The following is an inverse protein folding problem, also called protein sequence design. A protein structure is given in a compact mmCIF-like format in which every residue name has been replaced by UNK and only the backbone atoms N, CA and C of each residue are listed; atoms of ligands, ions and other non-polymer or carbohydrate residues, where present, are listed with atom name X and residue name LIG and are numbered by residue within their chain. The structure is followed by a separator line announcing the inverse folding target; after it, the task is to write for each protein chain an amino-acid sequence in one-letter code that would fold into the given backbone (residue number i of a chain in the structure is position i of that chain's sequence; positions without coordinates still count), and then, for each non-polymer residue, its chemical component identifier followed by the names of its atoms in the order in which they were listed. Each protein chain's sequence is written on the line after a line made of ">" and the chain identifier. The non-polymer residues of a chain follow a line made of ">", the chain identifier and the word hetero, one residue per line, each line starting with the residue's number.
data_IF_766222108918
#
_entry.id   IF_766222108918
#
_cell.length_a   1.000
_cell.length_b   1.000
_cell.length_c   1.000
_cell.angle_alpha   90.00
_cell.angle_beta   90.00
_cell.angle_gamma   90.00
#
_symmetry.space_group_name_H-M   'P 1'
#
loop_
_entity.id
_entity.type
_entity.pdbx_description
1 polymer ?
#
# COMPACT_ATOMS: atom_id res chain seq x y z
N UNK A 1 16.17 -1.15 5.40
CA UNK A 1 16.72 -1.98 4.48
C UNK A 1 15.49 -1.35 3.10
N UNK A 2 16.10 -1.84 2.00
CA UNK A 2 15.28 -0.49 0.60
C UNK A 2 14.18 -1.70 0.75
N UNK A 3 12.68 -1.71 -0.07
CA UNK A 3 11.81 -2.33 -0.54
C UNK A 3 11.76 -1.96 -1.89
N UNK A 4 11.37 -3.13 -2.93
CA UNK A 4 11.24 -2.49 -4.34
C UNK A 4 10.22 -3.12 -4.73
N UNK A 5 9.07 -2.19 -5.45
CA UNK A 5 7.54 -3.00 -6.25
C UNK A 5 8.07 -2.83 -7.32
N UNK A 6 7.52 -3.86 -8.47
CA UNK A 6 7.70 -3.97 -9.69
C UNK A 6 6.54 -4.30 -10.07
N UNK A 7 5.84 -3.60 -10.86
CA UNK A 7 4.57 -3.87 -11.71
C UNK A 7 4.72 -5.38 -12.75
N UNK A 8 4.27 -6.06 -12.07
CA UNK A 8 4.06 -7.78 -12.68
C UNK A 8 3.94 -7.60 -14.20
N UNK A 9 3.37 -7.41 -14.79
CA UNK A 9 2.95 -7.15 -15.70
C UNK A 9 3.98 -6.54 -17.29
N UNK A 10 4.54 -5.61 -16.73
CA UNK A 10 5.97 -4.90 -17.52
C UNK A 10 7.37 -4.50 -16.75
N UNK A 11 7.31 -5.04 -15.42
CA UNK A 11 8.35 -4.92 -14.67
C UNK A 11 9.05 -3.98 -14.48
N UNK A 12 7.92 -2.83 -14.38
CA UNK A 12 8.67 -1.02 -14.66
C UNK A 12 7.98 -1.07 -13.08
N UNK A 13 9.42 -0.42 -12.22
CA UNK A 13 9.47 -0.19 -10.91
C UNK A 13 8.72 1.01 -10.71
N UNK A 14 7.25 0.62 -9.72
CA UNK A 14 6.62 1.60 -8.91
C UNK A 14 6.29 2.07 -7.59
N UNK A 15 7.35 1.79 -7.36
CA UNK A 15 7.90 2.47 -5.48
C UNK A 15 9.32 1.81 -5.27
N UNK A 16 9.85 2.22 -4.78
CA UNK A 16 11.29 1.71 -3.92
C UNK A 16 11.42 2.77 -2.84
N UNK A 17 11.86 2.13 -1.33
CA UNK A 17 11.78 3.19 -0.56
C UNK A 17 12.44 2.11 0.66
N UNK A 18 12.28 2.68 2.24
CA UNK A 18 12.56 1.55 3.23
C UNK A 18 11.25 0.92 3.26
N UNK A 19 11.77 -0.25 3.77
CA UNK A 19 10.76 -1.29 4.23
C UNK A 19 9.74 -0.67 5.50
N UNK A 20 10.04 0.52 5.94
CA UNK A 20 9.40 1.11 6.74
C UNK A 20 8.50 1.95 6.61
N UNK A 21 8.18 2.05 4.72
CA UNK A 21 7.23 2.69 4.41
C UNK A 21 5.74 2.01 4.03
N UNK A 22 6.31 0.86 3.88
CA UNK A 22 5.30 0.06 3.59
C UNK A 22 4.62 -0.27 5.39
N UNK A 23 3.07 -0.11 5.50
CA UNK A 23 2.31 0.09 6.55
C UNK A 23 1.89 -1.73 6.84
N UNK A 24 1.28 -1.84 7.81
CA UNK A 24 0.09 -2.39 8.26
C UNK A 24 -1.25 -1.81 8.51
N UNK A 25 -2.11 -2.47 8.65
CA UNK A 25 -3.46 -1.60 8.71
C UNK A 25 -3.24 -0.78 9.71
N UNK A 26 -2.71 -1.29 10.66
CA UNK A 26 -2.09 -0.06 12.33
C UNK A 26 -1.04 0.93 12.03
N UNK A 27 -1.06 1.17 10.79
CA UNK A 27 0.13 1.58 10.22
C UNK A 27 1.56 1.87 11.41
N UNK A 28 1.75 0.26 11.55
CA UNK A 28 2.98 -0.12 12.16
C UNK A 28 3.76 0.07 10.58
N UNK A 29 5.14 0.12 11.11
CA UNK A 29 6.09 -0.68 9.65
C UNK A 29 6.37 -1.48 9.78
N UNK A 30 6.05 -2.32 8.53
CA UNK A 30 6.84 -4.44 8.09
C UNK A 30 7.88 -4.54 8.33
N UNK A 31 8.90 -3.97 8.62
CA UNK A 31 10.08 -4.57 8.63
C UNK A 31 10.17 -5.36 10.28
N UNK A 32 9.24 -4.57 11.21
CA UNK A 32 9.65 -5.40 12.32
C UNK A 32 8.60 -6.33 12.23
N UNK A 33 7.10 -6.77 11.64
CA UNK A 33 5.92 -7.63 11.33
C UNK A 33 6.29 -8.65 10.77
N UNK A 34 7.41 -9.04 10.09
CA UNK A 34 7.74 -10.17 9.34
C UNK A 34 7.92 -11.28 10.57
N UNK A 35 8.05 -10.83 11.49
CA UNK A 35 8.55 -12.07 12.77
C UNK A 35 7.35 -12.49 13.49
N UNK A 36 6.19 -11.86 13.20
CA UNK A 36 4.88 -11.62 13.75
C UNK A 36 4.08 -12.11 12.90
N UNK A 37 3.86 -12.97 11.72
CA UNK A 37 2.96 -13.49 10.71
C UNK A 37 1.96 -14.08 10.98
N UNK A 38 2.01 -14.90 12.45
CA UNK A 38 1.08 -15.63 13.23
C UNK A 38 0.74 -14.84 14.88
N UNK A 39 0.40 -13.42 14.79
CA UNK A 39 0.11 -12.87 16.41
C UNK A 39 -1.42 -12.67 17.08
N UNK A 40 -2.67 -13.49 16.15
CA UNK A 40 -3.82 -13.30 17.31
C UNK A 40 -3.90 -12.07 17.66
N UNK A 41 -4.40 -11.57 16.50
CA UNK A 41 -5.52 -10.26 16.59
C UNK A 41 -6.57 -10.24 15.59
N UNK A 42 -7.82 -9.95 16.35
CA UNK A 42 -8.93 -10.27 15.43
C UNK A 42 -9.50 -9.04 14.72
N UNK A 43 -8.21 -8.49 13.54
CA UNK A 43 -7.80 -7.17 13.12
C UNK A 43 -7.46 -7.12 11.69
N UNK A 44 -7.17 -8.53 11.47
CA UNK A 44 -7.45 -9.16 10.37
C UNK A 44 -8.67 -8.88 9.45
N UNK A 45 -9.55 -8.16 9.62
CA UNK A 45 -10.27 -8.10 7.95
C UNK A 45 -9.32 -7.87 6.68
N UNK A 46 -9.03 -9.37 6.21
CA UNK A 46 -8.97 -9.84 5.09
C UNK A 46 -8.30 -9.47 3.72
N UNK A 47 -7.26 -8.95 4.27
CA UNK A 47 -6.40 -7.94 3.40
C UNK A 47 -4.87 -8.57 3.58
N UNK A 48 -5.24 -9.96 3.08
CA UNK A 48 -3.78 -10.79 2.79
C UNK A 48 -3.09 -9.88 1.31
N UNK A 49 -3.82 -9.80 1.07
CA UNK A 49 -3.46 -9.66 -0.81
C UNK A 49 -2.99 -8.19 -1.10
N UNK A 50 -3.16 -7.15 0.07
CA UNK A 50 -2.54 -5.56 -0.15
C UNK A 50 -1.41 -5.41 0.63
N UNK A 51 -0.76 -4.57 -0.01
CA UNK A 51 0.75 -4.11 1.24
C UNK A 51 0.15 -2.48 1.31
N UNK A 52 -0.23 -1.72 2.54
CA UNK A 52 -1.01 -0.27 2.77
C UNK A 52 0.84 0.39 3.03
N UNK A 53 0.43 1.49 2.09
CA UNK A 53 1.53 2.57 2.27
C UNK A 53 1.43 3.75 3.26
N UNK A 54 2.33 4.30 3.65
CA UNK A 54 2.66 5.51 3.95
C UNK A 54 1.97 6.64 3.07
N UNK A 55 0.94 7.92 3.55
CA UNK A 55 1.07 8.60 3.13
C UNK A 55 2.00 9.50 3.22
N UNK A 56 3.04 10.06 3.88
CA UNK A 56 3.91 10.85 3.91
C UNK A 56 5.64 10.35 2.97
N UNK A 57 5.69 9.07 2.37
CA UNK A 57 6.45 8.27 1.86
C UNK A 57 6.16 8.08 0.57
N UNK A 58 5.32 8.25 -0.07
CA UNK A 58 4.69 8.45 -1.30
C UNK A 58 5.22 8.75 -2.41
N UNK A 59 5.99 8.09 -3.56
CA UNK A 59 6.42 8.74 -5.23
C UNK A 59 5.38 9.88 -5.59
N UNK A 60 6.37 10.54 -6.18
CA UNK A 60 5.85 12.22 -6.78
C UNK A 60 4.32 11.34 -7.75
N UNK A 61 4.65 10.17 -8.47
CA UNK A 61 3.48 10.13 -9.59
C UNK A 61 2.23 9.68 -9.19
N UNK A 62 2.12 8.70 -7.50
CA UNK A 62 1.06 8.71 -6.48
C UNK A 62 0.20 9.81 -6.37
N UNK A 63 1.75 10.76 -6.29
CA UNK A 63 0.56 12.11 -5.26
C UNK A 63 0.16 12.56 -6.55
N UNK A 64 0.55 12.84 -7.48
CA UNK A 64 0.13 13.43 -8.68
C UNK A 64 -1.36 13.08 -9.51
N UNK A 65 -1.04 11.67 -9.03
CA UNK A 65 -2.86 11.08 -9.27
C UNK A 65 -3.49 11.36 -8.30
N UNK A 66 -3.18 11.20 -7.15
CA UNK A 66 -4.25 11.39 -5.75
C UNK A 66 -4.59 13.04 -5.80
N UNK A 67 -3.68 13.98 -6.22
CA UNK A 67 -3.92 15.41 -6.35
C UNK A 67 -4.73 15.44 -7.65
N UNK A 68 -4.69 14.62 -8.95
CA UNK A 68 -5.54 14.77 -9.88
C UNK A 68 -7.03 14.19 -9.92
N UNK A 69 -7.11 14.11 -8.69
CA UNK A 69 -8.73 13.28 -8.40
C UNK A 69 -9.31 13.66 -6.98
N UNK A 70 -8.32 14.99 -7.00
CA UNK A 70 -9.05 15.63 -5.58
C UNK A 70 -8.75 15.17 -4.25
N UNK A 71 -8.14 14.08 -4.20
CA UNK A 71 -7.96 13.80 -2.30
C UNK A 71 -9.40 12.70 -2.66
N UNK A 72 -9.98 12.25 -3.25
CA UNK A 72 -11.10 11.19 -3.45
C UNK A 72 -10.46 9.54 -3.68
N UNK A 73 -11.39 9.21 -4.00
CA UNK A 73 -10.88 7.46 -3.88
C UNK A 73 -10.74 7.24 -5.88
N UNK A 74 -9.81 6.51 -5.64
CA UNK A 74 -9.20 6.27 -7.17
C UNK A 74 -8.22 5.04 -7.38
N UNK A 75 -7.89 4.95 -8.69
CA UNK A 75 -7.01 3.69 -8.78
C UNK A 75 -5.58 4.03 -9.04
N UNK A 76 -4.28 3.17 -8.31
CA UNK A 76 -2.97 3.19 -8.86
C UNK A 76 -2.57 2.03 -10.46
N UNK A 77 -2.14 3.28 -11.17
CA UNK A 77 -2.20 2.61 -12.78
C UNK A 77 -0.67 2.54 -12.60
N UNK A 78 0.07 1.44 -13.19
CA UNK A 78 1.54 1.67 -13.63
C UNK A 78 1.77 2.70 -14.40
N UNK A 79 2.33 3.30 -15.05
CA UNK A 79 2.99 4.57 -15.77
C UNK A 79 3.52 4.03 -16.69
N UNK A 80 3.87 2.88 -16.69
CA UNK A 80 4.54 2.60 -18.16
C UNK A 80 3.44 1.46 -19.17
N UNK A 81 2.23 0.74 -18.37
CA UNK A 81 1.57 -0.21 -19.43
C UNK A 81 0.10 0.17 -18.84
N UNK A 82 -0.28 1.01 -17.84
CA UNK A 82 -1.27 1.13 -17.38
C UNK A 82 -2.19 0.40 -16.76
N UNK A 83 -1.58 -0.54 -15.95
CA UNK A 83 -2.20 -1.99 -15.80
C UNK A 83 -2.52 -1.45 -14.46
N UNK A 84 -3.24 -1.99 -13.51
CA UNK A 84 -4.33 -1.84 -12.37
C UNK A 84 -2.89 -2.44 -11.03
N UNK A 85 -2.50 -1.63 -10.35
CA UNK A 85 -1.52 -1.96 -9.38
C UNK A 85 -1.99 -1.86 -8.02
N UNK A 86 -2.95 -1.23 -7.43
CA UNK A 86 -3.12 -0.71 -6.37
C UNK A 86 -4.48 0.44 -6.73
N UNK A 87 -4.68 1.05 -5.22
CA UNK A 87 -5.78 1.54 -5.28
C UNK A 87 -5.79 2.70 -4.18
N UNK A 88 -6.35 3.73 -4.03
CA UNK A 88 -6.77 4.63 -2.92
C UNK A 88 -8.24 4.77 -2.15
N UNK A 89 -8.32 5.32 -1.04
CA UNK A 89 -9.62 5.52 -1.01
C UNK A 89 -9.51 6.56 0.63
N UNK A 90 -9.46 8.28 0.07
CA UNK A 90 -9.06 8.95 1.35
C UNK A 90 -10.74 9.73 1.90
N UNK A 91 -11.63 9.25 1.25
CA UNK A 91 -13.36 9.78 1.19
C UNK A 91 -13.40 9.03 2.80
N UNK A 92 -13.63 7.21 2.51
CA UNK A 92 -14.32 6.58 3.43
C UNK A 92 -13.79 6.47 4.87
N UNK A 93 -12.63 6.87 5.08
CA UNK A 93 -11.65 7.03 6.01
C UNK A 93 -12.01 5.53 6.53
N UNK A 94 -11.52 4.61 6.31
CA UNK A 94 -12.14 3.17 6.97
C UNK A 94 -11.00 2.19 7.89
N UNK A 95 -11.88 2.64 9.14
CA UNK A 95 -11.34 2.33 10.52
C UNK A 95 -11.03 0.55 10.58
N UNK A 96 -9.92 0.17 11.11
CA UNK A 96 -9.49 -0.98 11.46
C UNK A 96 -10.88 -1.48 12.14
N UNK A 97 -11.28 -2.81 12.54
CA UNK A 97 -12.41 -3.40 13.03
C UNK A 97 -11.97 -3.52 14.80
N UNK A 98 -10.41 -3.20 15.01
CA UNK A 98 -10.63 -2.90 16.61
C UNK A 98 -11.00 -1.71 16.46
N UNK A 99 -11.46 -0.41 15.62
CA UNK A 99 -11.62 0.73 16.05
C UNK A 99 -10.62 1.86 16.64
N UNK A 100 -9.74 1.47 16.95
CA UNK A 100 -8.34 2.07 17.61
C UNK A 100 -7.74 2.95 16.28
N UNK A 101 -7.76 2.63 14.83
CA UNK A 101 -6.37 3.14 14.15
C UNK A 101 -7.00 2.85 13.19
N UNK A 102 -6.98 4.19 12.16
CA UNK A 102 -7.51 4.62 10.32
C UNK A 102 -6.69 3.34 9.55
N UNK A 103 -7.09 3.06 8.86
CA UNK A 103 -6.08 2.25 8.09
C UNK A 103 -5.97 2.81 7.04
N UNK A 104 -4.63 2.91 6.45
CA UNK A 104 -3.76 3.55 5.40
C UNK A 104 -4.40 3.80 4.28
N UNK A 105 -4.74 5.27 3.65
CA UNK A 105 -5.74 5.06 2.32
C UNK A 105 -5.09 4.52 1.05
N UNK A 106 -3.82 4.62 1.20
CA UNK A 106 -3.40 4.25 -0.19
C UNK A 106 -2.96 2.85 -0.11
N UNK A 107 -2.96 2.23 -1.17
CA UNK A 107 -2.64 0.18 -1.26
C UNK A 107 -2.21 -0.10 -2.33
N UNK A 108 -1.61 -1.11 -2.59
CA UNK A 108 -0.87 -1.82 -3.29
C UNK A 108 -1.26 -3.58 -3.47
N UNK A 109 -2.08 -4.01 -4.34
CA UNK A 109 -1.80 -5.34 -4.62
C UNK A 109 -1.12 -6.09 -4.99
N UNK A 110 -0.81 -7.26 -3.93
CA UNK A 110 0.35 -7.88 -4.05
C UNK A 110 0.08 -8.47 -4.89
N UNK A 111 -1.04 -9.44 -5.69
CA UNK A 111 -1.04 -9.91 -7.14
C UNK A 111 -0.51 -9.58 -8.15
N UNK A 112 -0.74 -8.26 -8.08
CA UNK A 112 -0.48 -7.02 -9.07
C UNK A 112 0.89 -6.54 -9.59
N UNK A 113 1.60 -7.23 -8.54
CA UNK A 113 3.37 -6.63 -8.39
C UNK A 113 4.31 -7.63 -7.98
N UNK A 114 5.38 -7.36 -8.07
CA UNK A 114 6.61 -8.67 -8.04
C UNK A 114 7.21 -7.32 -6.32
N UNK A 115 7.96 -7.96 -5.36
CA UNK A 115 8.49 -7.85 -3.86
C UNK A 115 9.77 -7.79 -4.31
N UNK A 116 10.23 -7.46 -4.24
CA UNK A 116 11.95 -7.44 -4.16
C UNK A 116 12.60 -6.48 -2.91
N UNK A 117 13.65 -7.43 -2.03
CA UNK A 117 13.83 -6.67 -1.02
C UNK A 117 15.65 -6.77 -1.23
#
# INVERSE_FOLDING_TARGET
>A
MNVKLQCKQCRHVIFENSADSLKTVHNEPVGDALHHYHSQTKCDNTIDDIWHLADTDLPEWMIETVDATGWMKGKLKCQRCSSNVGSFDFITGLKCPCKKFVIPPVHIVKSKVDFKM
#
